data_IF_601074202048
#
_entry.id   IF_601074202048
#
_cell.length_a   1.000
_cell.length_b   1.000
_cell.length_c   1.000
_cell.angle_alpha   90.00
_cell.angle_beta   90.00
_cell.angle_gamma   90.00
#
_symmetry.space_group_name_H-M   'P 1'
#
loop_
_entity.id
_entity.type
_entity.pdbx_description
1 polymer ?
#
# COMPACT_ATOMS: atom_id res chain seq x y z
N UNK A 1 19.09 6.69 -0.26
CA UNK A 1 18.53 6.24 -1.04
C UNK A 1 17.95 4.34 -0.05
N UNK A 2 16.32 4.25 -0.81
CA UNK A 2 16.03 3.24 -0.58
C UNK A 2 16.93 2.04 -0.13
N UNK A 3 17.46 1.01 0.78
CA UNK A 3 18.16 0.21 0.15
C UNK A 3 17.04 -1.05 -1.19
N UNK A 4 17.88 -1.26 -2.05
CA UNK A 4 17.26 -2.35 -2.82
C UNK A 4 16.39 -3.89 -2.94
N UNK A 5 17.90 -4.43 -1.66
CA UNK A 5 17.72 -6.01 -1.14
C UNK A 5 16.50 -5.50 -0.08
N UNK A 6 16.05 -4.48 0.92
CA UNK A 6 15.16 -4.24 1.60
C UNK A 6 13.70 -4.08 0.87
N UNK A 7 13.78 -3.64 -0.21
CA UNK A 7 12.70 -3.07 -1.09
C UNK A 7 12.11 -4.12 -2.03
N UNK A 8 13.21 -4.92 -2.52
CA UNK A 8 12.78 -6.20 -2.95
C UNK A 8 12.23 -7.34 -2.06
N UNK A 9 12.67 -7.46 -1.14
CA UNK A 9 12.07 -8.54 0.16
C UNK A 9 10.14 -7.50 0.43
N UNK A 10 10.13 -6.47 0.62
CA UNK A 10 9.36 -5.43 0.50
C UNK A 10 7.70 -5.70 -0.48
N UNK A 11 8.54 -5.67 -1.45
CA UNK A 11 7.60 -5.92 -2.43
C UNK A 11 6.97 -7.52 -2.99
N UNK A 12 8.10 -8.18 -2.57
CA UNK A 12 7.75 -10.02 -2.50
C UNK A 12 6.81 -10.44 -1.56
N UNK A 13 6.95 -9.62 -0.34
CA UNK A 13 5.67 -9.88 0.84
C UNK A 13 4.58 -8.91 0.77
N UNK A 14 4.90 -7.84 -0.36
CA UNK A 14 3.54 -7.47 -0.25
C UNK A 14 2.60 -8.09 -1.40
N UNK A 15 3.14 -8.57 -2.44
CA UNK A 15 2.41 -8.55 -3.57
C UNK A 15 1.79 -10.35 -2.64
N UNK A 16 2.42 -11.34 -1.49
CA UNK A 16 1.90 -12.21 -1.23
C UNK A 16 1.17 -12.48 0.14
N UNK A 17 1.34 -11.02 0.93
CA UNK A 17 0.51 -10.76 1.68
C UNK A 17 -0.72 -10.04 1.24
N UNK A 18 -1.22 -9.38 -0.26
CA UNK A 18 -1.92 -9.03 -0.62
C UNK A 18 -2.88 -10.73 -1.44
N UNK A 19 -2.05 -11.33 -1.86
CA UNK A 19 -2.88 -12.59 -2.15
C UNK A 19 -3.40 -12.87 -0.92
N UNK A 20 -2.54 -12.95 0.30
CA UNK A 20 -3.17 -13.75 1.68
C UNK A 20 -4.51 -13.32 2.22
N UNK A 21 -4.85 -11.80 1.91
CA UNK A 21 -5.75 -10.85 2.22
C UNK A 21 -6.63 -10.73 1.60
N UNK A 22 -6.82 -11.09 -0.09
CA UNK A 22 -8.21 -11.15 -0.85
C UNK A 22 -8.60 -13.06 -0.41
N UNK A 23 -7.63 -14.04 0.00
CA UNK A 23 -8.24 -15.51 0.10
C UNK A 23 -8.76 -15.22 1.57
N UNK A 24 -8.16 -14.74 2.77
CA UNK A 24 -9.50 -14.40 3.67
C UNK A 24 -10.38 -13.55 3.49
N UNK A 25 -10.56 -12.81 2.31
CA UNK A 25 -11.91 -12.25 2.38
C UNK A 25 -13.08 -12.90 1.31
N UNK A 26 -12.35 -13.98 0.79
CA UNK A 26 -12.94 -14.94 0.07
C UNK A 26 -13.25 -15.87 1.22
N UNK A 27 -12.81 -16.59 2.18
CA UNK A 27 -12.61 -17.65 2.74
C UNK A 27 -13.79 -16.84 3.85
N UNK A 28 -14.00 -15.74 3.97
CA UNK A 28 -15.20 -15.36 4.85
C UNK A 28 -16.64 -15.33 4.01
N UNK A 29 -16.17 -14.94 2.84
CA UNK A 29 -17.47 -15.02 1.65
C UNK A 29 -18.27 -16.25 1.81
N UNK A 30 -17.39 -17.23 1.90
CA UNK A 30 -17.92 -19.23 2.02
C UNK A 30 -17.72 -19.57 3.54
N UNK A 31 -18.35 -18.71 4.38
CA UNK A 31 -18.37 -18.95 5.55
C UNK A 31 -16.79 -19.69 6.60
N UNK A 32 -15.91 -19.44 5.94
CA UNK A 32 -14.97 -20.40 6.89
C UNK A 32 -14.52 -19.91 7.85
N UNK A 33 -14.28 -18.54 8.15
CA UNK A 33 -13.43 -17.90 8.65
C UNK A 33 -14.96 -17.18 9.18
N UNK A 34 -14.58 -16.45 10.27
CA UNK A 34 -15.90 -15.49 10.98
C UNK A 34 -15.43 -14.28 10.51
N UNK A 35 -15.81 -13.18 10.65
CA UNK A 35 -15.58 -11.84 10.21
C UNK A 35 -15.20 -11.39 11.69
N UNK A 36 -15.47 -11.76 12.54
CA UNK A 36 -14.75 -11.37 13.84
C UNK A 36 -13.39 -11.72 14.44
N UNK A 37 -13.51 -12.92 14.14
CA UNK A 37 -12.12 -13.56 14.37
C UNK A 37 -10.67 -12.98 12.88
N UNK A 38 -11.22 -12.75 11.85
CA UNK A 38 -10.77 -11.69 10.52
C UNK A 38 -10.13 -10.65 11.45
N UNK A 39 -11.04 -10.06 12.13
CA UNK A 39 -10.33 -8.57 12.73
C UNK A 39 -9.74 -8.82 14.01
N UNK A 40 -10.06 -9.61 14.64
CA UNK A 40 -9.41 -9.65 15.81
C UNK A 40 -7.56 -10.43 15.44
N UNK A 41 -7.48 -11.27 14.51
CA UNK A 41 -6.23 -11.12 14.18
C UNK A 41 -5.13 -10.04 13.27
N UNK A 42 -6.58 -9.41 12.61
CA UNK A 42 -5.87 -8.35 11.86
C UNK A 42 -5.04 -7.24 12.41
N UNK A 43 -5.68 -6.61 13.52
CA UNK A 43 -5.44 -5.37 14.36
C UNK A 43 -4.32 -5.93 15.46
N UNK A 44 -3.60 -7.13 15.23
CA UNK A 44 -2.63 -7.57 16.16
C UNK A 44 -2.16 -7.87 16.05
N UNK A 45 -0.23 -7.52 15.70
CA UNK A 45 0.67 -8.53 14.97
C UNK A 45 1.07 -10.11 15.62
N UNK A 46 0.84 -10.05 16.78
CA UNK A 46 1.25 -11.09 17.70
C UNK A 46 0.15 -11.98 16.90
N UNK A 47 -1.23 -11.49 17.16
CA UNK A 47 -2.39 -12.50 16.74
C UNK A 47 -2.15 -12.65 15.84
N UNK A 48 -1.78 -12.03 14.06
CA UNK A 48 -1.76 -12.53 12.87
C UNK A 48 -0.40 -13.63 13.08
N UNK A 49 0.57 -13.39 13.68
CA UNK A 49 1.62 -14.45 13.38
C UNK A 49 1.10 -15.67 14.31
N UNK A 50 0.55 -15.55 15.43
CA UNK A 50 0.00 -17.15 15.95
C UNK A 50 -0.76 -18.00 14.97
N UNK A 51 -2.05 -16.78 14.13
CA UNK A 51 -2.63 -17.77 13.17
C UNK A 51 -2.01 -18.03 11.69
N UNK A 52 -1.06 -17.36 11.41
CA UNK A 52 0.02 -17.50 10.34
C UNK A 52 0.57 -19.03 10.55
N UNK A 53 1.66 -19.22 11.67
CA UNK A 53 2.21 -20.03 12.33
C UNK A 53 1.23 -21.33 12.39
N UNK A 54 0.55 -21.55 13.04
CA UNK A 54 -0.73 -22.77 13.26
C UNK A 54 -1.60 -22.94 11.88
N UNK A 55 -1.35 -22.27 11.15
CA UNK A 55 -2.34 -22.70 9.84
C UNK A 55 -1.33 -22.80 8.85
N UNK A 56 0.35 -22.59 8.80
CA UNK A 56 1.33 -23.00 7.88
C UNK A 56 1.19 -23.44 7.13
N UNK A 57 0.80 -24.73 6.62
CA UNK A 57 0.59 -26.53 6.20
C UNK A 57 -0.96 -26.27 5.73
N UNK A 58 -2.26 -25.29 5.85
CA UNK A 58 -2.96 -25.40 5.58
C UNK A 58 -3.06 -24.13 4.11
N UNK A 59 -1.81 -23.01 4.62
CA UNK A 59 -2.11 -21.80 3.19
C UNK A 59 -1.61 -22.75 2.53
N UNK A 60 -2.50 -21.84 1.17
CA UNK A 60 -2.20 -22.43 -0.03
C UNK A 60 -0.58 -22.12 -0.57
N UNK A 61 0.22 -22.47 -1.10
CA UNK A 61 1.28 -22.32 -1.20
C UNK A 61 1.57 -21.40 -2.27
N UNK A 62 0.89 -20.65 -2.79
CA UNK A 62 1.15 -19.28 -3.31
C UNK A 62 1.32 -17.84 -2.46
N UNK A 63 0.50 -18.04 -1.41
CA UNK A 63 0.94 -17.24 -0.30
C UNK A 63 1.27 -17.68 0.86
N UNK A 64 1.72 -18.77 0.95
CA UNK A 64 2.58 -19.38 2.23
C UNK A 64 4.01 -18.22 2.27
N UNK A 65 4.01 -17.68 3.15
CA UNK A 65 5.32 -17.24 3.47
C UNK A 65 6.31 -18.04 3.34
N UNK A 66 7.65 -18.01 3.18
CA UNK A 66 9.20 -18.64 3.74
C UNK A 66 9.43 -18.99 5.46
N UNK A 67 9.89 -19.99 6.18
CA UNK A 67 9.73 -20.43 7.32
C UNK A 67 10.35 -19.02 8.00
N UNK A 68 11.53 -18.58 7.44
CA UNK A 68 12.31 -17.39 8.03
C UNK A 68 11.64 -16.29 7.85
N UNK A 69 10.25 -15.78 7.25
CA UNK A 69 9.92 -14.45 7.18
C UNK A 69 8.21 -14.47 8.36
N UNK A 70 8.32 -15.38 8.81
CA UNK A 70 7.40 -15.60 10.50
C UNK A 70 6.94 -14.69 10.87
N UNK A 71 8.04 -13.43 11.19
CA UNK A 71 8.19 -12.86 11.19
C UNK A 71 7.47 -11.31 10.86
N UNK A 72 8.32 -11.01 9.63
CA UNK A 72 8.19 -9.88 8.86
C UNK A 72 6.55 -9.61 7.95
N UNK A 73 6.01 -11.08 7.79
CA UNK A 73 5.26 -11.48 6.93
C UNK A 73 4.24 -11.15 8.09
N UNK A 74 3.71 -11.52 9.01
CA UNK A 74 2.81 -11.04 9.84
C UNK A 74 2.35 -9.69 9.80
N UNK A 75 3.99 -8.96 10.24
CA UNK A 75 3.61 -8.03 10.69
C UNK A 75 3.21 -6.47 9.02
N UNK A 76 3.82 -7.25 8.10
CA UNK A 76 3.40 -6.49 6.69
C UNK A 76 2.25 -6.61 6.74
N UNK A 77 1.47 -8.08 6.77
CA UNK A 77 0.03 -8.20 6.78
C UNK A 77 -0.89 -7.42 7.28
N UNK A 78 -0.64 -7.49 8.64
CA UNK A 78 -1.31 -6.97 9.51
C UNK A 78 -1.61 -4.98 9.27
N UNK A 79 -0.78 -4.41 9.00
CA UNK A 79 -0.83 -3.01 8.21
C UNK A 79 -1.67 -2.74 7.41
N UNK A 80 -2.17 -3.77 6.24
CA UNK A 80 -3.06 -3.88 5.46
C UNK A 80 -4.32 -3.15 5.61
N UNK A 81 -4.61 -3.67 7.41
CA UNK A 81 -6.45 -3.29 8.10
C UNK A 81 -6.04 -2.30 8.59
N UNK A 82 -4.31 -1.85 9.18
CA UNK A 82 -4.57 -0.49 9.04
C UNK A 82 -4.74 0.90 8.35
N UNK A 83 -3.97 0.50 7.57
CA UNK A 83 -3.71 1.01 5.91
C UNK A 83 -4.52 1.47 5.38
N UNK A 84 -5.24 0.46 4.76
CA UNK A 84 -5.37 -0.13 3.51
C UNK A 84 -6.97 -0.53 3.10
N UNK A 85 -7.40 -0.80 4.47
CA UNK A 85 -8.81 -2.01 4.21
C UNK A 85 -9.49 -2.29 5.44
N UNK A 86 -10.62 -2.14 5.13
CA UNK A 86 -12.05 -2.71 6.28
C UNK A 86 -12.46 -4.51 5.52
N UNK A 87 -12.52 -4.86 7.04
CA UNK A 87 -13.53 -6.21 6.95
C UNK A 87 -14.93 -5.66 6.73
N UNK A 88 -16.22 -5.84 6.28
CA UNK A 88 -17.41 -5.36 6.53
C UNK A 88 -18.25 -7.00 6.33
N UNK A 89 -18.85 -6.86 7.42
CA UNK A 89 -19.64 -7.85 7.73
C UNK A 89 -20.75 -8.10 6.96
N UNK A 90 -21.15 -7.32 6.92
CA UNK A 90 -22.40 -7.34 5.71
C UNK A 90 -22.11 -5.99 4.90
N UNK A 91 -21.33 -6.75 3.89
CA UNK A 91 -21.14 -5.60 2.35
C UNK A 91 -22.01 -5.60 1.32
N UNK A 92 -22.96 -6.18 1.28
CA UNK A 92 -24.35 -5.51 0.81
C UNK A 92 -24.49 -6.44 -0.72
N UNK A 93 -24.97 -5.89 -1.81
CA UNK A 93 -25.02 -6.26 -2.95
C UNK A 93 -24.01 -5.17 -3.70
N UNK A 94 -23.44 -5.29 -4.73
CA UNK A 94 -23.03 -4.45 -6.13
C UNK A 94 -23.45 -5.07 -7.39
N UNK A 95 -23.32 -4.21 -8.40
CA UNK A 95 -23.90 -4.31 -9.52
C UNK A 95 -22.32 -5.28 -10.59
N UNK A 96 -21.97 -5.97 -10.77
CA UNK A 96 -21.20 -6.60 -11.75
C UNK A 96 -21.53 -6.61 -13.40
N UNK A 97 -20.97 -6.34 -14.02
CA UNK A 97 -20.77 -6.66 -15.48
C UNK A 97 -19.63 -7.33 -15.84
N UNK A 98 -20.03 -8.39 -16.92
CA UNK A 98 -18.94 -9.22 -17.78
C UNK A 98 -18.34 -8.02 -18.75
N UNK A 99 -18.80 -7.58 -19.80
CA UNK A 99 -18.30 -6.45 -21.13
C UNK A 99 -18.34 -4.95 -20.12
N UNK A 100 -18.05 -4.87 -19.44
CA UNK A 100 -17.72 -3.09 -18.91
C UNK A 100 -19.21 -2.17 -19.40
N UNK A 101 -20.16 -2.65 -19.98
CA UNK A 101 -21.58 -2.23 -20.13
C UNK A 101 -22.61 -2.84 -19.05
N UNK A 102 -23.12 -1.65 -18.32
CA UNK A 102 -24.05 -1.72 -17.45
C UNK A 102 -25.47 -1.73 -17.17
N UNK A 103 -25.77 -2.27 -18.62
CA UNK A 103 -27.09 -2.33 -18.83
C UNK A 103 -27.57 -3.42 -18.69
N UNK A 104 -28.85 -3.52 -18.32
CA UNK A 104 -30.14 -4.40 -17.32
C UNK A 104 -29.46 -6.02 -18.27
N UNK A 105 -29.23 -6.23 -18.93
CA UNK A 105 -29.15 -7.39 -19.18
C UNK A 105 -27.73 -8.09 -19.20
N UNK A 106 -26.94 -7.26 -18.81
CA UNK A 106 -25.47 -7.42 -19.07
C UNK A 106 -24.80 -7.23 -17.35
N UNK A 107 -25.47 -6.43 -16.61
CA UNK A 107 -25.56 -6.14 -15.13
C UNK A 107 -26.30 -7.54 -14.18
N UNK A 108 -25.53 -7.77 -13.50
CA UNK A 108 -26.38 -8.40 -12.62
C UNK A 108 -25.96 -7.58 -10.63
N UNK A 109 -26.91 -8.57 -9.96
CA UNK A 109 -26.35 -8.03 -8.32
C UNK A 109 -25.68 -9.48 -8.33
N UNK A 110 -24.45 -8.86 -7.64
CA UNK A 110 -23.57 -10.18 -6.98
C UNK A 110 -23.00 -10.33 -5.55
N UNK A 111 -23.26 -10.44 -4.15
CA UNK A 111 -22.65 -9.93 -3.21
C UNK A 111 -21.22 -8.96 -3.39
N UNK A 112 -21.35 -8.31 -2.40
CA UNK A 112 -20.11 -7.26 -2.47
C UNK A 112 -19.12 -8.04 -1.48
N UNK A 113 -17.45 -7.71 -2.07
CA UNK A 113 -16.45 -8.49 -0.99
C UNK A 113 -16.50 -7.95 0.06
N UNK A 114 -16.37 -8.81 0.89
CA UNK A 114 -16.27 -8.17 2.78
C UNK A 114 -15.15 -7.26 2.89
N UNK A 115 -13.58 -7.40 1.98
CA UNK A 115 -13.03 -6.60 2.16
C UNK A 115 -13.36 -4.94 1.03
N UNK A 116 -12.89 -4.13 2.23
CA UNK A 116 -13.20 -2.62 1.58
C UNK A 116 -12.00 -1.93 1.36
N UNK A 117 -11.85 -1.28 0.75
CA UNK A 117 -10.73 -0.13 0.74
C UNK A 117 -11.58 1.04 1.36
N UNK A 118 -10.49 1.41 2.58
CA UNK A 118 -10.68 2.49 3.45
C UNK A 118 -10.92 3.84 2.65
N UNK A 119 -12.16 4.48 3.27
CA UNK A 119 -12.07 5.96 2.64
C UNK A 119 -11.00 6.85 3.17
N UNK A 120 -10.97 7.61 2.39
CA UNK A 120 -9.42 8.66 2.29
C UNK A 120 -10.35 10.02 2.54
N UNK A 121 -10.37 10.20 3.90
CA UNK A 121 -10.69 11.93 3.98
C UNK A 121 -9.44 13.02 3.71
N UNK A 122 -9.44 13.82 4.17
CA UNK A 122 -9.13 15.30 3.70
C UNK A 122 -7.63 15.45 4.27
N UNK A 123 -7.58 14.98 5.85
CA UNK A 123 -6.42 14.79 6.54
C UNK A 123 -5.41 13.61 6.51
N UNK A 124 -6.29 12.43 5.53
CA UNK A 124 -5.28 11.61 4.97
C UNK A 124 -4.91 11.51 3.83
N UNK A 125 -5.08 12.77 3.45
CA UNK A 125 -4.30 13.02 1.88
C UNK A 125 -3.56 14.49 2.40
N UNK A 126 -3.56 15.25 3.61
CA UNK A 126 -2.88 15.91 4.10
C UNK A 126 -1.29 15.20 4.59
N UNK A 127 -2.12 14.52 5.36
CA UNK A 127 -0.90 13.54 6.04
C UNK A 127 0.33 13.06 5.23
N UNK A 128 -0.27 12.36 3.69
CA UNK A 128 0.28 12.03 2.86
C UNK A 128 1.51 12.88 1.97
N UNK A 129 0.78 14.17 1.89
CA UNK A 129 1.90 15.22 1.70
C UNK A 129 2.66 15.80 2.49
N UNK A 130 2.58 15.56 3.87
CA UNK A 130 3.69 15.79 4.91
C UNK A 130 4.68 14.53 4.87
N UNK A 131 4.03 13.76 4.51
CA UNK A 131 4.79 12.51 4.52
C UNK A 131 6.19 12.73 3.09
N UNK A 132 5.37 13.07 2.17
CA UNK A 132 6.64 13.32 0.54
C UNK A 132 7.05 14.25 1.47
N UNK A 133 6.93 15.38 1.91
CA UNK A 133 7.64 16.48 2.12
C UNK A 133 8.78 16.18 2.88
N UNK A 134 8.55 15.60 4.16
CA UNK A 134 9.86 14.75 5.03
C UNK A 134 10.62 13.68 4.69
N UNK A 135 10.24 13.09 3.26
CA UNK A 135 10.96 12.04 2.45
C UNK A 135 11.87 12.60 1.69
N UNK A 136 11.46 14.11 1.08
CA UNK A 136 11.65 14.78 0.03
C UNK A 136 13.25 15.61 1.19
N UNK A 137 13.09 16.25 2.16
CA UNK A 137 14.37 16.34 3.33
C UNK A 137 15.25 15.12 3.27
N UNK A 138 14.55 14.04 4.06
CA UNK A 138 15.54 13.00 4.26
C UNK A 138 16.26 12.47 3.12
N UNK A 139 15.42 12.51 1.73
CA UNK A 139 16.76 12.05 0.84
C UNK A 139 17.91 13.17 0.15
N UNK A 140 17.14 14.56 0.62
CA UNK A 140 18.46 15.65 0.46
C UNK A 140 19.15 15.56 1.32
N UNK A 141 19.15 15.12 2.50
CA UNK A 141 20.06 15.17 3.86
C UNK A 141 20.70 13.96 3.09
N UNK A 142 20.50 13.03 3.03
CA UNK A 142 21.00 11.59 2.99
C UNK A 142 22.10 11.86 1.78
N UNK A 143 21.64 12.93 0.62
CA UNK A 143 22.94 13.20 -0.08
C UNK A 143 24.05 14.89 0.15
N UNK A 144 23.51 14.84 0.99
CA UNK A 144 24.25 16.14 1.46
C UNK A 144 23.69 17.60 1.26
N UNK A 145 22.56 18.06 0.54
CA UNK A 145 21.49 18.90 0.01
C UNK A 145 21.00 19.57 1.44
N UNK A 146 21.16 20.54 1.25
CA UNK A 146 20.28 21.71 2.30
C UNK A 146 18.68 21.38 1.12
N UNK A 147 17.73 20.98 2.42
CA UNK A 147 16.34 21.47 1.78
C UNK A 147 15.80 22.62 2.50
N UNK A 148 15.23 23.28 2.30
CA UNK A 148 13.75 24.15 3.32
C UNK A 148 13.06 23.42 2.90
N UNK A 149 11.79 23.54 4.20
CA UNK A 149 10.98 23.02 4.76
C UNK A 149 9.48 23.64 3.67
N UNK A 150 9.56 25.00 3.63
CA UNK A 150 8.70 25.25 2.29
C UNK A 150 8.96 24.98 0.88
N UNK A 151 10.55 24.66 0.22
CA UNK A 151 10.88 23.98 -0.57
C UNK A 151 10.54 22.89 -1.20
N UNK A 152 10.35 22.00 0.34
CA UNK A 152 10.13 20.73 0.21
C UNK A 152 8.04 20.40 -0.20
N UNK A 153 7.66 21.70 0.55
CA UNK A 153 6.19 21.31 0.00
C UNK A 153 5.97 21.47 -0.81
N UNK A 154 6.91 22.76 -1.75
CA UNK A 154 6.79 22.97 -3.41
C UNK A 154 7.17 22.18 -4.03
N UNK A 155 7.53 21.28 -4.06
CA UNK A 155 8.38 20.28 -4.97
C UNK A 155 6.83 18.82 -4.55
N UNK A 156 6.16 18.90 -3.48
CA UNK A 156 5.02 18.07 -3.44
C UNK A 156 4.18 18.68 -4.23
N UNK A 157 3.81 20.01 -4.69
CA UNK A 157 3.31 20.68 -5.01
C UNK A 157 2.93 20.63 -6.38
N UNK A 158 4.11 20.15 -7.15
CA UNK A 158 4.60 20.29 -8.20
C UNK A 158 4.92 19.08 -8.87
N UNK A 159 5.58 19.38 -10.04
CA UNK A 159 6.15 18.13 -10.85
C UNK A 159 6.22 16.97 -10.50
N UNK A 160 7.33 16.73 -9.42
CA UNK A 160 7.83 15.61 -8.74
C UNK A 160 7.04 14.86 -7.42
N UNK A 161 5.64 15.85 -7.64
CA UNK A 161 4.39 14.93 -6.96
C UNK A 161 5.12 13.32 -6.73
N UNK A 162 4.26 12.88 -8.24
CA UNK A 162 4.41 11.38 -8.30
C UNK A 162 5.75 10.32 -8.16
N UNK A 163 6.86 11.06 -8.45
CA UNK A 163 7.72 10.46 -8.13
C UNK A 163 7.91 10.89 -6.25
N UNK A 164 7.87 11.39 -6.00
CA UNK A 164 7.74 11.36 -4.11
C UNK A 164 6.89 10.74 -3.64
N UNK A 165 5.40 10.61 -3.98
CA UNK A 165 5.15 9.26 -3.71
C UNK A 165 5.50 8.09 -3.70
N UNK A 166 6.22 8.04 -4.95
CA UNK A 166 6.89 6.56 -5.54
C UNK A 166 8.03 6.54 -4.05
N UNK A 167 8.48 7.13 -3.74
CA UNK A 167 9.82 7.43 -2.72
C UNK A 167 9.34 6.95 -1.73
N UNK A 168 8.38 7.74 -0.91
CA UNK A 168 7.89 8.06 -0.12
C UNK A 168 7.11 6.40 0.46
N UNK A 169 6.35 6.34 -0.68
CA UNK A 169 5.53 4.78 -0.69
C UNK A 169 6.64 3.59 -0.32
N UNK A 170 7.65 3.52 -1.23
CA UNK A 170 9.04 3.09 -0.83
C UNK A 170 9.09 2.65 0.21
N UNK A 171 9.71 3.70 1.10
CA UNK A 171 10.35 4.24 2.52
C UNK A 171 9.37 3.20 3.49
N UNK A 172 7.62 3.28 3.20
CA UNK A 172 6.81 3.09 3.78
C UNK A 172 6.69 1.28 3.93
N UNK A 173 6.89 0.99 2.64
CA UNK A 173 6.67 -0.52 2.36
C UNK A 173 7.85 -1.16 3.39
N UNK A 174 9.12 -0.22 2.93
CA UNK A 174 10.40 -1.05 3.94
C UNK A 174 10.05 -0.96 5.28
N UNK A 175 9.47 -0.26 6.07
CA UNK A 175 8.88 0.35 7.45
C UNK A 175 7.67 -0.83 7.87
N UNK A 176 6.52 -1.06 6.62
CA UNK A 176 5.93 -2.08 6.99
C UNK A 176 6.30 -3.72 7.22
N UNK A 177 7.72 -3.57 7.09
CA UNK A 177 8.72 -4.98 7.35
C UNK A 177 8.22 -5.51 8.83
N UNK A 178 8.55 -4.39 9.49
CA UNK A 178 8.52 -4.54 11.15
C UNK A 178 7.70 -3.88 11.82
N UNK A 179 6.36 -3.64 10.60
CA UNK A 179 4.62 -3.75 11.23
C UNK A 179 4.63 -2.23 11.59
N UNK A 180 5.17 -1.06 11.05
CA UNK A 180 5.34 -0.02 11.39
C UNK A 180 3.65 0.47 10.21
N UNK A 181 2.77 1.61 10.64
CA UNK A 181 2.27 1.91 9.34
C UNK A 181 2.18 3.65 9.45
N UNK A 182 1.93 4.66 8.47
CA UNK A 182 1.12 5.87 8.94
C UNK A 182 -0.44 5.77 8.54
N UNK A 183 -1.55 4.55 8.79
CA UNK A 183 -2.87 4.68 9.04
C UNK A 183 -2.78 4.79 7.60
N UNK A 184 -4.12 5.31 6.67
CA UNK A 184 -4.70 5.57 5.39
C UNK A 184 -3.93 6.53 4.55
N UNK A 185 -3.14 7.33 5.20
CA UNK A 185 -2.26 8.09 4.82
C UNK A 185 -1.44 7.18 3.56
N UNK A 186 -1.09 6.61 3.93
CA UNK A 186 -0.39 5.18 3.23
C UNK A 186 -1.20 4.98 2.21
N UNK A 187 -2.52 4.58 2.22
CA UNK A 187 -3.57 4.27 0.80
C UNK A 187 -3.67 5.74 0.12
N UNK A 188 -3.38 6.71 0.48
CA UNK A 188 -3.24 7.84 -0.33
C UNK A 188 -2.27 8.20 -0.82
N UNK A 189 -0.82 7.76 -0.32
CA UNK A 189 0.25 7.45 -1.64
C UNK A 189 0.19 7.16 -2.36
N UNK A 190 -0.54 5.69 -2.34
CA UNK A 190 -0.71 4.49 -3.23
C UNK A 190 -1.58 5.09 -4.49
N UNK A 191 -2.48 5.91 -4.17
CA UNK A 191 -3.47 6.51 -4.49
C UNK A 191 -2.90 7.39 -6.02
N UNK A 192 -1.64 8.52 -5.62
CA UNK A 192 -0.84 8.90 -6.26
C UNK A 192 -0.37 8.77 -7.42
N UNK A 193 -0.31 7.35 -7.80
CA UNK A 193 0.39 6.24 -8.93
C UNK A 193 -0.13 5.18 -9.60
N UNK A 194 -0.38 4.67 -8.77
CA UNK A 194 -1.47 3.50 -8.81
C UNK A 194 -3.31 3.77 -9.76
N UNK A 195 -3.60 5.16 -9.43
CA UNK A 195 -5.20 5.27 -9.72
C UNK A 195 -5.10 6.82 -11.23
N UNK A 196 -5.71 7.04 -11.60
CA UNK A 196 -5.92 8.02 -12.77
C UNK A 196 -6.50 9.27 -12.57
N UNK A 197 -6.17 10.20 -12.64
CA UNK A 197 -6.55 11.50 -12.29
C UNK A 197 -7.87 11.47 -12.15
N UNK A 198 -8.92 11.25 -13.09
CA UNK A 198 -10.26 10.85 -13.17
C UNK A 198 -11.25 9.81 -11.78
N UNK A 199 -9.95 9.27 -10.72
CA UNK A 199 -10.61 8.96 -9.60
C UNK A 199 -10.52 7.15 -9.70
N UNK A 200 -10.07 6.58 -10.83
CA UNK A 200 -10.15 4.99 -10.71
C UNK A 200 -9.13 4.30 -10.95
N UNK A 201 -8.85 3.14 -9.92
CA UNK A 201 -7.68 2.56 -10.86
C UNK A 201 -7.00 2.40 -11.83
N UNK A 202 -5.44 2.45 -12.23
CA UNK A 202 -4.87 2.36 -13.36
C UNK A 202 -5.29 0.63 -13.79
N UNK A 203 -6.02 0.26 -14.79
CA UNK A 203 -5.61 -1.54 -15.10
C UNK A 203 -4.69 -2.12 -14.88
N UNK A 204 -4.57 -3.20 -14.60
CA UNK A 204 -3.21 -4.18 -14.71
C UNK A 204 -1.93 -3.43 -14.04
N UNK A 205 -2.48 -2.39 -13.15
CA UNK A 205 -1.22 -1.60 -12.73
C UNK A 205 -0.07 -2.70 -11.84
N UNK A 206 1.16 -2.89 -12.33
CA UNK A 206 1.79 -3.40 -11.46
C UNK A 206 3.29 -2.53 -10.83
N UNK A 207 3.66 -2.65 -9.27
CA UNK A 207 4.64 -2.06 -9.03
C UNK A 207 5.88 -2.92 -9.31
N UNK A 208 6.98 -2.23 -9.51
CA UNK A 208 8.31 -3.00 -9.91
C UNK A 208 9.13 -1.97 -9.04
N UNK A 209 10.13 -2.92 -8.57
CA UNK A 209 11.37 -1.88 -8.08
C UNK A 209 12.03 -0.79 -8.88
N UNK A 210 12.16 -0.51 -10.39
CA UNK A 210 12.54 0.18 -11.06
C UNK A 210 11.66 1.81 -11.24
N UNK A 211 10.54 0.90 -10.56
CA UNK A 211 9.85 2.51 -10.82
C UNK A 211 10.19 3.49 -9.25
N UNK A 212 10.49 2.82 -8.01
CA UNK A 212 10.98 3.31 -6.96
C UNK A 212 12.57 3.81 -7.40
N UNK A 213 13.62 3.11 -7.72
CA UNK A 213 14.97 3.39 -8.13
C UNK A 213 14.43 5.27 -8.85
N UNK A 214 13.97 4.98 -10.32
CA UNK A 214 13.68 5.65 -11.63
C UNK A 214 13.15 7.37 -10.71
N UNK A 215 11.95 7.16 -9.72
CA UNK A 215 11.22 8.00 -8.84
C UNK A 215 12.76 9.02 -7.78
N UNK A 216 13.12 8.21 -7.11
CA UNK A 216 14.50 8.45 -6.24
C UNK A 216 15.84 9.59 -7.34
N UNK A 217 15.87 8.67 -8.65
CA UNK A 217 17.02 9.43 -9.56
C UNK A 217 16.27 10.78 -10.09
N UNK A 218 15.24 11.13 -10.65
CA UNK A 218 14.83 12.24 -10.97
C UNK A 218 14.45 13.43 -9.35
N UNK A 219 14.03 12.72 -8.38
CA UNK A 219 13.65 13.41 -6.99
C UNK A 219 15.52 14.72 -6.76
N UNK A 220 16.41 13.45 -7.20
CA UNK A 220 17.94 13.94 -7.06
C UNK A 220 18.43 14.88 -8.15
N UNK A 221 18.24 14.75 -9.15
CA UNK A 221 18.07 15.47 -10.53
C UNK A 221 17.78 16.98 -9.96
N UNK A 222 16.60 16.59 -9.89
CA UNK A 222 15.74 18.12 -9.51
C UNK A 222 16.63 18.98 -8.25
N UNK A 223 16.55 18.33 -7.43
CA UNK A 223 17.39 18.82 -5.88
C UNK A 223 19.00 19.30 -6.64
N UNK A 224 19.66 18.54 -7.09
CA UNK A 224 20.45 18.97 -7.72
C UNK A 224 21.02 20.22 -8.75
N UNK A 225 20.14 20.54 -9.30
CA UNK A 225 19.64 21.82 -10.46
C UNK A 225 19.77 22.78 -9.75
N UNK A 226 19.14 23.30 -8.39
CA UNK A 226 19.00 24.08 -7.59
C UNK A 226 19.65 24.40 -7.03
N UNK A 227 20.89 23.43 -7.18
CA UNK A 227 22.07 24.31 -6.35
C UNK A 227 23.06 24.91 -6.96
N UNK A 228 22.78 24.93 -8.23
CA UNK A 228 23.43 25.76 -9.18
C UNK A 228 22.48 27.12 -9.59
N UNK A 229 21.40 27.23 -9.35
CA UNK A 229 20.77 28.98 -9.38
C UNK A 229 21.26 30.09 -8.40
N UNK A 230 21.63 30.62 -8.78
CA UNK A 230 22.59 32.19 -8.39
C UNK A 230 21.42 32.82 -7.27
#
# INVERSE_FOLDING_TARGET
MLSTERLELALDIHGRSYRLLKWVSDAIGKGFIPVTRAHEYANETVATRDWIEGNFDSLPPAIRPAREQLVTFPNFFSTYLMSSFDFTASPGMRAESKNSSFCTCCSRLVNAPHLRAKTLNKCDKRRAEDLMALRARALATEHGIALEESRATELVAGDLRRDLAYSTYGHWLVQRLDGHSDGPAILALWRNFAWKKTGSPIPDFTLSLQDFIDAETRILAALNMTKESP
#
